data_IF_028521978666
#
_entry.id   IF_028521978666
#
_cell.length_a   1.000
_cell.length_b   1.000
_cell.length_c   1.000
_cell.angle_alpha   90.00
_cell.angle_beta   90.00
_cell.angle_gamma   90.00
#
_symmetry.space_group_name_H-M   'P 1'
#
loop_
_entity.id
_entity.type
_entity.pdbx_description
1 polymer ?
#
# COMPACT_ATOMS: atom_id res chain seq x y z
N UNK A 1 69.95 17.12 -36.11
CA UNK A 1 69.42 16.65 -35.49
C UNK A 1 67.96 17.34 -36.01
N UNK A 2 67.33 16.27 -36.80
CA UNK A 2 65.89 16.99 -37.00
C UNK A 2 64.80 16.22 -36.07
N UNK A 3 64.25 17.43 -35.38
CA UNK A 3 63.30 16.60 -34.33
C UNK A 3 61.63 16.83 -35.19
N UNK A 4 61.24 15.16 -35.08
CA UNK A 4 60.21 15.09 -36.22
C UNK A 4 58.44 15.71 -34.73
N UNK A 5 58.02 16.49 -34.91
CA UNK A 5 56.82 16.70 -34.20
C UNK A 5 55.88 16.09 -34.45
N UNK A 6 55.49 14.96 -33.74
CA UNK A 6 54.23 14.19 -34.07
C UNK A 6 53.11 15.00 -33.29
N UNK A 7 52.44 14.83 -34.14
CA UNK A 7 51.17 15.77 -33.72
C UNK A 7 50.09 15.00 -33.09
N UNK A 8 49.82 15.21 -31.61
CA UNK A 8 48.42 14.41 -30.94
C UNK A 8 47.40 14.47 -31.93
N UNK A 9 46.56 13.45 -32.40
CA UNK A 9 45.16 13.99 -32.66
C UNK A 9 44.58 13.32 -31.25
N UNK A 10 43.60 14.60 -30.74
CA UNK A 10 42.55 14.39 -29.72
C UNK A 10 41.37 13.24 -30.70
N UNK A 11 40.86 12.44 -30.02
CA UNK A 11 40.10 11.72 -30.29
C UNK A 11 38.82 12.55 -30.71
N UNK A 12 37.80 12.47 -31.73
CA UNK A 12 36.44 13.03 -32.29
C UNK A 12 35.61 12.64 -30.89
N UNK A 13 34.45 13.70 -30.33
CA UNK A 13 33.26 13.34 -30.05
C UNK A 13 32.23 13.15 -30.92
N UNK A 14 32.10 11.53 -30.52
CA UNK A 14 31.23 11.09 -31.42
C UNK A 14 29.92 11.83 -31.02
N UNK A 15 29.14 12.58 -31.60
CA UNK A 15 27.66 12.97 -31.49
C UNK A 15 26.98 12.21 -31.88
N UNK A 16 25.73 11.90 -30.30
CA UNK A 16 24.22 11.43 -31.09
C UNK A 16 23.71 12.07 -31.90
N UNK A 17 22.90 10.74 -32.30
CA UNK A 17 22.11 11.57 -33.52
C UNK A 17 21.01 11.99 -33.56
N UNK A 18 20.10 12.61 -33.57
CA UNK A 18 18.71 13.13 -33.17
C UNK A 18 17.83 11.26 -33.71
N UNK A 19 18.59 10.97 -34.38
CA UNK A 19 17.23 9.56 -34.91
C UNK A 19 17.51 8.48 -34.04
N UNK A 20 18.69 8.63 -32.99
CA UNK A 20 19.00 7.52 -32.36
C UNK A 20 18.66 8.18 -30.88
N UNK A 21 18.64 8.86 -30.56
CA UNK A 21 17.68 9.33 -29.23
C UNK A 21 16.05 9.38 -29.59
N UNK A 22 15.80 9.34 -30.97
CA UNK A 22 14.35 9.04 -30.36
C UNK A 22 14.39 7.55 -30.34
N UNK A 23 14.63 6.70 -31.14
CA UNK A 23 15.12 5.00 -30.76
C UNK A 23 15.22 4.81 -29.75
N UNK A 24 15.99 5.08 -29.02
CA UNK A 24 16.30 5.16 -27.54
C UNK A 24 14.83 5.87 -26.70
N UNK A 25 14.29 6.32 -27.08
CA UNK A 25 13.26 7.03 -26.50
C UNK A 25 12.21 6.09 -26.39
N UNK A 26 11.82 5.56 -28.00
CA UNK A 26 10.91 4.72 -27.82
C UNK A 26 10.80 3.21 -26.99
N UNK A 27 12.55 2.62 -27.26
CA UNK A 27 13.05 1.35 -26.47
C UNK A 27 12.35 1.71 -24.90
N UNK A 28 12.60 2.56 -24.28
CA UNK A 28 12.41 3.05 -22.62
C UNK A 28 10.97 2.97 -22.47
N UNK A 29 10.30 3.89 -23.74
CA UNK A 29 8.81 3.83 -23.36
C UNK A 29 8.08 2.39 -23.20
N UNK A 30 8.28 1.60 -24.46
CA UNK A 30 7.93 0.39 -24.24
C UNK A 30 8.42 -0.87 -22.64
N UNK A 31 9.66 -0.49 -22.52
CA UNK A 31 10.10 -0.99 -21.10
C UNK A 31 9.33 -0.23 -19.77
N UNK A 32 9.27 0.88 -19.61
CA UNK A 32 8.70 1.49 -18.98
C UNK A 32 7.15 0.72 -18.20
N UNK A 33 6.39 0.58 -20.27
CA UNK A 33 5.36 0.67 -19.77
C UNK A 33 5.10 -1.17 -19.18
N UNK A 34 6.08 -1.63 -18.87
CA UNK A 34 5.96 -3.37 -18.45
C UNK A 34 6.21 -3.33 -17.09
N UNK A 35 7.76 -2.15 -16.88
CA UNK A 35 8.20 -2.57 -15.51
C UNK A 35 7.52 -1.78 -14.47
N UNK A 36 6.96 -0.73 -15.02
CA UNK A 36 6.20 0.22 -13.35
C UNK A 36 4.73 -0.57 -13.14
N UNK A 37 3.68 -1.25 -13.60
CA UNK A 37 2.92 -1.88 -12.97
C UNK A 37 3.40 -3.30 -12.56
N UNK A 38 4.59 -3.99 -12.44
CA UNK A 38 5.23 -4.83 -11.77
C UNK A 38 5.63 -4.62 -10.46
N UNK A 39 6.38 -3.24 -10.61
CA UNK A 39 7.03 -3.02 -9.20
C UNK A 39 6.03 -2.64 -8.36
N UNK A 40 4.71 -1.83 -8.80
CA UNK A 40 4.04 -1.14 -7.65
C UNK A 40 3.30 -2.38 -7.06
N UNK A 41 3.04 -3.36 -8.07
CA UNK A 41 2.32 -4.69 -7.52
C UNK A 41 2.91 -5.20 -6.55
N UNK A 42 4.39 -5.76 -6.26
CA UNK A 42 5.35 -5.93 -4.93
C UNK A 42 4.94 -5.10 -4.20
N UNK A 43 5.10 -3.86 -4.01
CA UNK A 43 5.16 -2.82 -3.49
C UNK A 43 3.99 -2.89 -2.67
N UNK A 44 2.77 -2.59 -3.20
CA UNK A 44 0.99 -3.08 -2.82
C UNK A 44 0.98 -4.30 -1.89
N UNK A 45 1.97 -5.49 -2.52
CA UNK A 45 1.91 -6.69 -1.70
C UNK A 45 2.61 -6.51 -0.53
N UNK A 46 3.81 -5.78 -0.18
CA UNK A 46 4.50 -5.59 0.85
C UNK A 46 3.81 -4.54 1.84
N UNK A 47 3.24 -3.86 1.47
CA UNK A 47 2.27 -3.29 2.04
C UNK A 47 0.28 -4.19 2.63
N UNK A 48 0.50 -4.63 2.20
CA UNK A 48 -0.93 -5.40 2.84
C UNK A 48 -1.15 -6.21 4.11
N UNK A 49 -0.04 -6.17 4.08
CA UNK A 49 0.22 -6.89 5.71
C UNK A 49 0.05 -5.59 7.08
N UNK A 50 -0.01 -4.52 6.49
CA UNK A 50 -0.60 -3.60 7.46
C UNK A 50 -1.87 -3.81 7.72
N UNK A 51 -2.74 -3.56 6.55
CA UNK A 51 -4.43 -4.23 6.63
C UNK A 51 -4.61 -5.43 7.67
N UNK A 52 -3.87 -6.27 7.21
CA UNK A 52 -4.19 -7.60 7.52
C UNK A 52 -3.81 -7.56 8.88
N UNK A 53 -2.93 -7.50 8.94
CA UNK A 53 -2.14 -7.77 10.67
C UNK A 53 -2.97 -6.46 11.83
N UNK A 54 -3.25 -5.43 11.70
CA UNK A 54 -3.82 -4.31 12.09
C UNK A 54 -5.52 -4.99 12.73
N UNK A 55 -6.32 -5.42 11.16
CA UNK A 55 -7.41 -6.05 11.57
C UNK A 55 -7.64 -7.29 12.68
N UNK A 56 -6.84 -7.91 12.34
CA UNK A 56 -6.67 -9.15 13.05
C UNK A 56 -6.34 -8.64 14.83
N UNK A 57 -5.00 -7.94 15.03
CA UNK A 57 -4.95 -7.48 16.48
C UNK A 57 -6.32 -6.66 16.68
N UNK A 58 -6.96 -5.79 16.34
CA UNK A 58 -8.32 -5.27 16.70
C UNK A 58 -9.23 -6.29 17.38
N UNK A 59 -9.27 -7.35 15.82
CA UNK A 59 -10.07 -8.37 16.82
C UNK A 59 -10.17 -9.21 17.68
N UNK A 60 -8.59 -9.30 18.04
CA UNK A 60 -8.14 -9.70 19.52
C UNK A 60 -9.11 -8.34 20.74
N UNK A 61 -9.09 -7.12 20.35
CA UNK A 61 -9.11 -5.89 21.33
C UNK A 61 -10.64 -5.91 21.21
N UNK A 62 -11.24 -6.68 20.05
CA UNK A 62 -13.00 -6.25 20.31
C UNK A 62 -13.23 -8.02 20.99
N UNK A 63 -12.28 -8.52 21.12
CA UNK A 63 -12.97 -10.06 21.73
C UNK A 63 -12.72 -9.74 23.26
N UNK A 64 -11.61 -9.21 23.73
CA UNK A 64 -11.34 -8.54 25.10
C UNK A 64 -12.53 -7.64 25.89
N UNK A 65 -12.40 -6.53 24.92
CA UNK A 65 -13.54 -5.37 25.08
C UNK A 65 -14.97 -6.18 25.34
N UNK A 66 -15.00 -7.45 24.98
CA UNK A 66 -16.84 -8.31 24.85
C UNK A 66 -16.16 -8.63 25.81
N UNK A 67 -15.21 -9.26 26.57
CA UNK A 67 -15.22 -10.26 27.94
C UNK A 67 -15.75 -8.87 29.84
N UNK A 68 -15.07 -7.64 29.08
CA UNK A 68 -15.51 -6.80 30.15
C UNK A 68 -16.82 -5.95 29.73
N UNK A 69 -17.78 -5.37 28.64
CA UNK A 69 -18.59 -4.87 28.52
C UNK A 69 -19.52 -5.39 27.90
N UNK A 70 -19.64 -6.43 27.81
CA UNK A 70 -20.81 -8.07 27.45
C UNK A 70 -21.78 -7.22 26.20
N UNK A 71 -20.26 -6.38 25.46
CA UNK A 71 -20.76 -5.58 23.83
C UNK A 71 -19.60 -5.69 23.05
N UNK A 72 -19.69 -5.33 21.92
CA UNK A 72 -18.48 -4.75 21.11
C UNK A 72 -18.42 -3.56 21.57
N UNK A 73 -16.89 -3.20 20.77
CA UNK A 73 -16.75 -1.60 20.55
C UNK A 73 -17.04 -0.99 19.17
N UNK A 74 -18.01 -0.04 19.61
CA UNK A 74 -18.62 1.09 18.71
C UNK A 74 -18.09 2.10 18.10
N UNK A 75 -16.79 2.52 18.65
CA UNK A 75 -15.55 2.88 18.06
C UNK A 75 -14.13 2.95 18.39
N UNK A 76 -13.13 3.03 17.33
CA UNK A 76 -12.05 3.10 17.80
C UNK A 76 -11.49 3.48 19.35
N UNK A 77 -11.88 4.89 19.59
CA UNK A 77 -11.28 5.31 20.90
C UNK A 77 -11.24 4.52 22.41
N UNK A 78 -12.43 3.38 22.41
CA UNK A 78 -13.04 2.36 23.23
C UNK A 78 -11.90 1.27 23.10
N UNK A 79 -11.34 1.29 22.12
CA UNK A 79 -10.24 0.18 21.65
C UNK A 79 -8.73 0.54 22.15
N UNK A 80 -8.90 2.10 22.35
CA UNK A 80 -7.53 2.53 22.94
C UNK A 80 -6.84 3.63 21.35
N UNK A 81 -7.41 3.78 20.85
CA UNK A 81 -7.22 4.83 19.82
C UNK A 81 -7.28 6.07 19.97
N UNK A 82 -6.30 6.99 19.20
CA UNK A 82 -6.72 8.16 19.20
C UNK A 82 -8.04 8.74 18.78
N UNK A 83 -8.35 8.45 17.64
CA UNK A 83 -9.66 8.89 17.45
C UNK A 83 -10.64 7.63 17.24
N UNK A 84 -11.96 8.07 17.48
CA UNK A 84 -12.94 7.25 17.58
C UNK A 84 -13.42 7.03 16.22
N UNK A 85 -13.09 7.74 15.07
CA UNK A 85 -13.58 7.10 13.93
C UNK A 85 -12.45 7.50 12.67
N UNK A 86 -11.66 6.76 11.75
CA UNK A 86 -10.60 6.67 10.99
C UNK A 86 -9.44 7.26 11.10
N UNK A 87 -8.79 6.19 11.86
CA UNK A 87 -7.30 6.58 12.39
C UNK A 87 -6.45 6.17 10.52
N UNK A 88 -5.09 6.88 10.26
CA UNK A 88 -4.43 6.56 9.27
C UNK A 88 -3.22 5.67 10.27
N UNK A 89 -3.35 4.34 9.63
CA UNK A 89 -1.87 3.53 9.60
C UNK A 89 -0.61 3.74 8.80
N UNK A 90 0.48 3.69 9.22
CA UNK A 90 1.76 4.00 8.57
C UNK A 90 2.26 2.25 8.30
N UNK A 91 3.28 2.70 7.53
CA UNK A 91 4.60 1.17 7.14
C UNK A 91 4.23 0.38 8.60
N UNK A 92 4.24 1.07 9.22
CA UNK A 92 4.99 0.18 10.75
C UNK A 92 3.59 -0.23 11.62
N UNK A 93 2.74 -0.12 10.48
CA UNK A 93 1.55 -0.53 11.40
C UNK A 93 0.83 0.17 12.70
N UNK A 94 1.65 1.24 12.96
CA UNK A 94 1.07 2.64 13.61
C UNK A 94 0.21 3.85 13.39
N UNK A 95 -0.25 4.44 14.42
CA UNK A 95 -1.05 5.91 14.25
C UNK A 95 -0.04 6.86 12.99
N UNK A 96 -1.02 6.90 12.42
CA UNK A 96 0.00 8.10 11.89
C UNK A 96 -1.04 9.78 10.85
N UNK A 97 -0.45 10.72 11.29
CA UNK A 97 -1.65 11.97 10.77
C UNK A 97 -0.88 12.14 9.24
N UNK A 98 0.11 12.01 8.78
CA UNK A 98 0.76 12.31 7.86
C UNK A 98 0.65 11.00 6.49
N UNK A 99 0.31 10.77 5.87
CA UNK A 99 0.65 9.75 4.89
C UNK A 99 0.57 8.78 4.72
N UNK A 100 -0.97 8.37 5.44
CA UNK A 100 -1.03 6.93 5.95
C UNK A 100 -1.51 6.50 4.53
N UNK A 101 -0.97 4.79 4.80
CA UNK A 101 -1.47 3.42 3.92
C UNK A 101 -2.67 3.01 3.86
N UNK A 102 -3.36 3.40 5.23
CA UNK A 102 -4.61 2.53 5.49
C UNK A 102 -5.54 3.39 6.25
N UNK A 103 -6.51 3.67 5.89
CA UNK A 103 -7.23 4.12 6.96
C UNK A 103 -8.25 3.06 7.71
N UNK A 104 -8.78 3.34 8.92
CA UNK A 104 -8.97 1.98 9.53
C UNK A 104 -10.40 2.79 9.96
N UNK A 105 -11.28 2.02 10.56
CA UNK A 105 -12.99 2.42 10.96
C UNK A 105 -13.36 1.00 11.38
N UNK A 106 -14.24 1.14 12.05
CA UNK A 106 -15.41 0.16 12.40
C UNK A 106 -16.64 0.65 11.67
N UNK A 107 -17.18 -0.36 10.46
CA UNK A 107 -18.56 -0.04 10.01
C UNK A 107 -19.72 -0.17 10.92
N UNK A 108 -20.85 0.47 10.72
CA UNK A 108 -21.51 0.77 11.78
C UNK A 108 -22.46 -0.94 11.84
N UNK A 109 -23.14 -1.22 13.21
CA UNK A 109 -23.89 -2.23 12.97
C UNK A 109 -24.43 -2.04 14.33
N UNK A 110 -26.49 -2.59 14.06
CA UNK A 110 -26.96 -2.39 14.89
C UNK A 110 -26.87 -3.08 15.88
N UNK A 111 -26.37 -4.66 15.75
CA UNK A 111 -26.18 -5.34 16.69
C UNK A 111 -24.81 -5.23 18.06
N UNK A 112 -25.01 -5.21 19.00
CA UNK A 112 -24.38 -5.22 19.80
C UNK A 112 -22.76 -6.00 20.19
N UNK A 113 -23.34 -7.09 19.71
CA UNK A 113 -22.66 -8.55 19.45
C UNK A 113 -22.00 -9.08 18.11
N UNK A 114 -21.93 -7.54 17.10
CA UNK A 114 -21.51 -7.93 15.68
C UNK A 114 -20.52 -6.64 15.70
N UNK A 115 -19.54 -6.60 15.42
CA UNK A 115 -18.52 -5.70 14.57
C UNK A 115 -17.93 -5.95 13.01
N UNK A 116 -17.86 -4.92 12.51
CA UNK A 116 -17.01 -5.18 10.77
C UNK A 116 -16.25 -4.23 11.12
N UNK A 117 -14.85 -4.21 11.04
CA UNK A 117 -13.89 -3.68 10.71
C UNK A 117 -13.67 -3.09 9.45
N UNK A 118 -13.08 -2.10 8.84
CA UNK A 118 -12.56 -1.96 7.38
C UNK A 118 -11.60 -1.36 8.01
N UNK A 119 -10.43 -1.23 7.02
CA UNK A 119 -8.88 -0.92 6.22
C UNK A 119 -8.94 -0.35 4.47
N UNK A 120 -9.19 0.80 4.65
CA UNK A 120 -9.50 1.49 3.39
C UNK A 120 -7.94 1.78 3.16
N UNK A 121 -7.69 1.66 1.62
CA UNK A 121 -6.37 2.01 1.11
C UNK A 121 -6.17 3.67 0.77
N UNK A 122 -5.58 4.39 1.38
CA UNK A 122 -5.28 5.72 0.88
C UNK A 122 -3.90 6.17 0.38
N UNK A 123 -3.81 7.43 -0.14
CA UNK A 123 -2.51 7.35 -0.29
C UNK A 123 -1.87 7.07 -0.77
N UNK A 124 -0.52 6.96 -0.68
CA UNK A 124 0.52 5.43 -1.46
C UNK A 124 -0.12 4.30 -1.84
N UNK A 125 -1.05 3.83 -1.06
CA UNK A 125 -1.56 2.51 -1.14
C UNK A 125 -3.13 2.26 -1.67
N UNK A 126 -3.57 3.43 -2.13
CA UNK A 126 -4.72 3.83 -2.82
C UNK A 126 -4.88 3.47 -4.13
N UNK A 127 -3.75 3.20 -4.68
CA UNK A 127 -3.69 2.30 -6.29
C UNK A 127 -4.00 0.65 -5.83
N UNK A 128 -3.77 0.08 -5.02
CA UNK A 128 -3.84 -1.28 -5.07
C UNK A 128 -5.54 -1.69 -5.15
N UNK A 129 -5.76 -1.51 -6.31
CA UNK A 129 -7.02 -1.70 -7.35
C UNK A 129 -7.53 -3.13 -7.04
N UNK A 130 -6.11 -4.20 -7.40
CA UNK A 130 -6.20 -5.79 -6.86
C UNK A 130 -7.23 -5.70 -5.60
N UNK A 131 -6.42 -5.53 -4.51
CA UNK A 131 -7.06 -5.79 -3.10
C UNK A 131 -8.14 -4.72 -2.46
N UNK A 132 -7.74 -3.63 -2.90
CA UNK A 132 -8.53 -2.51 -2.48
C UNK A 132 -8.89 -2.35 -0.89
N UNK A 133 -10.30 -2.46 -0.44
CA UNK A 133 -10.57 -1.94 0.91
C UNK A 133 -10.64 -3.90 1.71
N UNK A 134 -9.73 -3.70 2.89
CA UNK A 134 -10.04 -5.13 3.70
C UNK A 134 -11.35 -5.07 4.44
N UNK A 135 -11.72 -5.91 4.69
CA UNK A 135 -13.12 -6.28 6.31
C UNK A 135 -13.08 -7.40 6.84
N UNK A 136 -13.17 -7.21 8.01
CA UNK A 136 -12.86 -8.54 8.93
C UNK A 136 -14.29 -8.10 10.24
N UNK A 137 -15.31 -9.36 9.91
CA UNK A 137 -16.71 -9.77 11.33
C UNK A 137 -15.98 -9.83 12.28
N UNK A 138 -17.14 -10.15 13.13
CA UNK A 138 -17.21 -11.09 14.35
C UNK A 138 -16.88 -12.13 14.70
N UNK A 139 -17.36 -12.88 13.19
CA UNK A 139 -17.62 -14.19 12.84
C UNK A 139 -16.24 -14.84 12.40
N UNK A 140 -15.04 -13.69 11.83
CA UNK A 140 -13.68 -14.21 11.53
C UNK A 140 -14.30 -14.27 9.59
N UNK A 141 -14.84 -13.61 9.14
CA UNK A 141 -15.08 -13.33 8.07
C UNK A 141 -14.71 -13.11 7.44
N UNK A 142 -13.48 -13.16 6.74
CA UNK A 142 -12.01 -12.00 5.91
C UNK A 142 -12.78 -11.43 4.85
N UNK A 143 -13.27 -10.11 3.99
CA UNK A 143 -12.92 -10.11 2.90
C UNK A 143 -12.53 -8.93 2.31
N UNK A 144 -12.49 -8.48 0.67
CA UNK A 144 -11.83 -7.47 0.37
C UNK A 144 -12.63 -6.97 -0.65
N UNK A 145 -12.73 -5.76 -1.24
CA UNK A 145 -13.56 -4.84 -2.23
C UNK A 145 -12.97 -4.71 -3.58
N UNK A 146 -11.10 -5.43 -4.01
CA UNK A 146 -10.76 -5.33 -5.13
C UNK A 146 -10.89 -6.43 -6.24
N UNK A 147 -10.49 -6.33 -7.13
CA UNK A 147 -10.68 -7.34 -8.37
C UNK A 147 -10.01 -9.29 -8.03
N UNK A 148 -9.00 -9.07 -7.21
CA UNK A 148 -9.01 -10.40 -6.63
C UNK A 148 -9.67 -10.82 -5.27
N UNK A 149 -10.13 -11.98 -4.76
CA UNK A 149 -11.15 -12.66 -3.80
C UNK A 149 -10.01 -12.34 -2.76
N UNK A 150 -10.27 -12.81 -1.60
CA UNK A 150 -9.97 -13.09 -0.27
C UNK A 150 -8.77 -13.83 -0.08
N UNK A 151 -8.52 -14.77 -0.48
CA UNK A 151 -7.58 -16.04 -0.86
C UNK A 151 -6.03 -15.54 -1.33
N UNK A 152 -6.34 -14.61 -2.22
CA UNK A 152 -4.83 -13.80 -3.03
C UNK A 152 -4.67 -12.59 -2.21
N UNK A 153 -5.26 -12.19 -1.31
CA UNK A 153 -5.17 -10.70 -0.65
C UNK A 153 -4.57 -10.71 1.10
N UNK A 154 -5.44 -11.55 1.50
CA UNK A 154 -5.19 -11.36 2.94
C UNK A 154 -4.16 -12.19 3.43
#
# INVERSE_FOLDING_TARGET
MKHSRQAFKLPGVVGVSLLELLIVLVVLSVLLMLTVPLYSEQVFRGRRIVASSALLAIAGRQEEFMLYHRRYASDLAELGFSKPQGVGLGQDGQEVESAPLYELSLAPVDDPYQFRLVARPVGPQAGDMRCGTYTLNATGVAANSGSAGPDACW
#
